data_IF_042000456880
#
_entry.id   IF_042000456880
#
_cell.length_a   1.000
_cell.length_b   1.000
_cell.length_c   1.000
_cell.angle_alpha   90.00
_cell.angle_beta   90.00
_cell.angle_gamma   90.00
#
_symmetry.space_group_name_H-M   'P 1'
#
loop_
_entity.id
_entity.type
_entity.pdbx_description
1 polymer ?
#
# COMPACT_ATOMS: atom_id res chain seq x y z
N UNK A 1 -8.20 -1.03 16.49
CA UNK A 1 -8.49 -1.75 15.34
C UNK A 1 -8.57 -0.51 14.17
N UNK A 2 -7.59 -0.43 13.08
CA UNK A 2 -7.87 0.66 11.96
C UNK A 2 -9.15 0.77 11.32
N UNK A 3 -9.85 1.61 11.11
CA UNK A 3 -11.21 1.90 10.68
C UNK A 3 -11.62 1.71 9.61
N UNK A 4 -10.32 1.10 8.27
CA UNK A 4 -11.32 0.84 7.27
C UNK A 4 -9.90 1.38 6.08
N UNK A 5 -9.95 1.27 4.81
CA UNK A 5 -8.62 1.62 3.93
C UNK A 5 -9.89 2.60 2.85
N UNK A 6 -9.17 3.59 3.16
CA UNK A 6 -9.91 5.06 2.00
C UNK A 6 -9.60 4.87 0.58
N UNK A 7 -10.23 4.49 -0.36
CA UNK A 7 -9.47 4.68 -1.73
C UNK A 7 -10.43 6.37 -2.21
N UNK A 8 -9.27 6.69 -2.64
CA UNK A 8 -9.18 8.10 -2.70
C UNK A 8 -9.09 8.25 -4.34
N UNK A 9 -8.42 7.09 -5.04
CA UNK A 9 -8.46 7.27 -6.27
C UNK A 9 -7.74 6.07 -6.57
N UNK A 10 -9.00 5.41 -8.09
CA UNK A 10 -9.13 4.08 -8.74
C UNK A 10 -8.89 4.49 -10.12
N UNK A 11 -7.79 4.00 -11.00
CA UNK A 11 -7.53 3.99 -12.23
C UNK A 11 -6.67 2.93 -13.02
N UNK A 12 -6.93 2.45 -13.89
CA UNK A 12 -6.52 1.26 -14.56
C UNK A 12 -4.75 0.96 -14.29
N UNK A 13 -3.87 2.06 -14.59
CA UNK A 13 -2.46 2.35 -13.82
C UNK A 13 -2.42 2.71 -12.76
N UNK A 14 -3.31 3.19 -11.67
CA UNK A 14 -2.98 4.14 -10.75
C UNK A 14 -3.73 3.77 -9.65
N UNK A 15 -3.34 3.58 -8.72
CA UNK A 15 -4.53 3.72 -7.17
C UNK A 15 -3.60 4.22 -6.17
N UNK A 16 -4.81 5.19 -5.30
CA UNK A 16 -4.06 6.23 -4.13
C UNK A 16 -5.50 5.71 -2.76
N UNK A 17 -4.40 5.04 -2.20
CA UNK A 17 -5.15 4.53 -0.63
C UNK A 17 -4.66 5.30 0.60
N UNK A 18 -5.52 5.69 1.50
CA UNK A 18 -4.94 6.03 2.57
C UNK A 18 -5.41 4.87 4.05
N UNK A 19 -4.53 4.43 4.71
CA UNK A 19 -4.46 3.87 6.08
C UNK A 19 -4.92 4.99 7.55
N UNK A 20 -5.91 5.32 8.05
CA UNK A 20 -5.85 5.52 9.08
C UNK A 20 -6.82 5.12 10.27
N UNK A 21 -6.94 5.02 12.03
CA UNK A 21 -5.86 5.52 12.25
C UNK A 21 -4.69 4.88 12.39
N UNK A 22 -3.54 4.91 12.40
CA UNK A 22 -2.35 4.12 12.89
C UNK A 22 -1.08 4.51 14.12
N UNK A 23 -0.75 3.63 14.84
CA UNK A 23 -0.30 3.96 15.44
C UNK A 23 1.32 4.81 15.06
N UNK A 24 1.86 5.73 16.01
CA UNK A 24 2.93 6.36 16.31
C UNK A 24 4.20 5.46 15.42
N UNK A 25 4.83 5.38 14.11
CA UNK A 25 5.82 4.24 13.46
C UNK A 25 5.17 3.08 12.99
N UNK A 26 4.16 2.50 12.85
CA UNK A 26 3.53 1.83 12.25
C UNK A 26 3.25 1.88 10.55
N UNK A 27 2.87 3.62 10.20
CA UNK A 27 3.18 3.90 8.97
C UNK A 27 4.05 3.93 8.35
N UNK A 28 5.19 3.89 8.63
CA UNK A 28 6.48 3.88 8.08
C UNK A 28 6.76 1.93 8.39
N UNK A 29 6.71 1.66 9.15
CA UNK A 29 6.66 -0.27 9.06
C UNK A 29 5.52 -0.69 8.40
N UNK A 30 4.43 -0.50 7.52
CA UNK A 30 3.69 -0.92 7.04
C UNK A 30 3.65 -0.44 5.25
N UNK A 31 3.90 0.82 5.18
CA UNK A 31 4.46 1.04 4.25
C UNK A 31 5.80 0.65 3.55
N UNK A 32 6.62 0.86 4.12
CA UNK A 32 7.79 0.53 3.93
C UNK A 32 7.80 -1.51 3.48
N UNK A 33 6.99 -2.25 4.39
CA UNK A 33 6.52 -3.61 3.99
C UNK A 33 6.15 -3.77 2.39
N UNK A 34 5.28 -3.01 2.48
CA UNK A 34 3.89 -3.11 1.33
C UNK A 34 5.20 -2.53 -0.28
N UNK A 35 5.84 -1.50 0.41
CA UNK A 35 7.05 -0.97 -1.14
C UNK A 35 7.82 -1.99 -1.37
N UNK A 36 8.28 -2.97 -0.22
CA UNK A 36 9.14 -3.88 -1.27
C UNK A 36 8.45 -5.02 -1.79
N UNK A 37 6.95 -5.61 -1.22
CA UNK A 37 6.15 -6.49 -1.49
C UNK A 37 5.54 -6.64 -3.00
N UNK A 38 5.40 -4.93 -3.49
CA UNK A 38 4.73 -4.34 -4.72
C UNK A 38 5.84 -4.32 -6.08
N UNK A 39 7.13 -4.28 -5.43
CA UNK A 39 8.18 -4.15 -6.05
C UNK A 39 9.20 -5.30 -6.37
N UNK A 40 8.54 -6.45 -5.37
CA UNK A 40 9.80 -7.38 -5.92
C UNK A 40 9.13 -8.80 -5.08
N UNK A 41 7.94 -8.86 -5.12
CA UNK A 41 7.24 -9.88 -4.67
C UNK A 41 5.80 -10.61 -5.61
N UNK A 42 5.80 -9.33 -6.20
CA UNK A 42 4.88 -9.50 -7.33
C UNK A 42 5.36 -10.37 -8.89
N UNK A 43 4.92 -11.61 -9.16
CA UNK A 43 5.18 -12.16 -9.95
C UNK A 43 4.93 -11.51 -11.23
N UNK A 44 5.75 -11.11 -12.45
CA UNK A 44 5.41 -10.95 -13.55
C UNK A 44 6.23 -11.44 -14.78
N UNK A 45 6.01 -11.04 -16.10
CA UNK A 45 6.90 -11.46 -17.17
C UNK A 45 7.51 -10.57 -17.90
N UNK A 46 8.59 -10.30 -18.60
CA UNK A 46 9.25 -8.96 -19.42
C UNK A 46 9.47 -9.22 -20.35
N UNK A 47 10.05 -9.36 -21.71
CA UNK A 47 10.25 -9.59 -22.89
C UNK A 47 11.90 -9.34 -22.74
#
# INVERSE_FOLDING_TARGET
MPEGIEVIEEKKNYGKFVFSPLERGFGITVGNALRRVLLSSIQGSAI
#
